data_IF_445164274426
#
_entry.id   IF_445164274426
#
_cell.length_a   1.000
_cell.length_b   1.000
_cell.length_c   1.000
_cell.angle_alpha   90.00
_cell.angle_beta   90.00
_cell.angle_gamma   90.00
#
_symmetry.space_group_name_H-M   'P 1'
#
loop_
_entity.id
_entity.type
_entity.pdbx_description
1 polymer ?
#
# COMPACT_ATOMS: atom_id res chain seq x y z
N UNK A 1 -36.81 -48.29 -14.57
CA UNK A 1 -36.21 -47.25 -13.59
C UNK A 1 -34.78 -48.01 -12.91
N UNK A 2 -33.62 -47.82 -13.21
CA UNK A 2 -32.64 -48.76 -12.46
C UNK A 2 -32.72 -47.78 -10.99
N UNK A 3 -32.55 -48.67 -9.97
CA UNK A 3 -32.55 -47.92 -8.43
C UNK A 3 -31.01 -47.69 -8.75
N UNK A 4 -30.43 -46.57 -8.50
CA UNK A 4 -29.06 -45.94 -8.28
C UNK A 4 -28.80 -46.81 -6.70
N UNK A 5 -27.57 -47.34 -6.89
CA UNK A 5 -26.70 -47.81 -5.51
C UNK A 5 -27.27 -46.74 -4.47
N UNK A 6 -27.15 -47.17 -3.25
CA UNK A 6 -27.01 -46.19 -1.80
C UNK A 6 -25.44 -45.85 -2.11
N UNK A 7 -24.64 -46.59 -2.15
CA UNK A 7 -23.12 -46.34 -2.81
C UNK A 7 -23.04 -45.19 -3.71
N UNK A 8 -23.68 -44.95 -4.72
CA UNK A 8 -23.13 -43.93 -5.58
C UNK A 8 -23.95 -42.71 -5.30
N UNK A 9 -24.85 -42.69 -3.86
CA UNK A 9 -26.13 -41.96 -3.78
C UNK A 9 -25.24 -40.61 -2.69
N UNK A 10 -24.13 -41.81 -2.03
CA UNK A 10 -23.52 -41.03 -0.71
C UNK A 10 -21.81 -40.59 -1.31
N UNK A 11 -21.70 -41.09 -2.90
CA UNK A 11 -20.66 -40.83 -3.08
C UNK A 11 -20.62 -39.07 -3.53
N UNK A 12 -21.91 -39.06 -4.23
CA UNK A 12 -22.38 -37.46 -5.20
C UNK A 12 -22.54 -36.69 -3.85
N UNK A 13 -22.93 -37.22 -2.41
CA UNK A 13 -23.56 -36.19 -1.56
C UNK A 13 -22.36 -35.52 -0.99
N UNK A 14 -21.15 -36.42 -0.84
CA UNK A 14 -19.84 -36.27 -0.61
C UNK A 14 -19.09 -35.33 -1.19
N UNK A 15 -18.79 -35.82 -2.93
CA UNK A 15 -18.82 -34.75 -3.61
C UNK A 15 -19.07 -33.35 -4.03
N UNK A 16 -20.75 -33.41 -3.91
CA UNK A 16 -21.60 -31.68 -3.27
C UNK A 16 -21.01 -31.21 -2.13
N UNK A 17 -20.68 -32.06 -1.11
CA UNK A 17 -19.84 -31.15 0.22
C UNK A 17 -18.76 -30.42 0.05
N UNK A 18 -17.89 -31.49 -0.65
CA UNK A 18 -16.51 -31.64 -0.68
C UNK A 18 -15.97 -30.13 -1.78
N UNK A 19 -16.75 -29.84 -2.83
CA UNK A 19 -16.29 -28.75 -3.76
C UNK A 19 -16.97 -27.90 -2.71
N UNK A 20 -17.90 -27.07 -2.41
CA UNK A 20 -17.57 -25.49 -1.63
C UNK A 20 -16.71 -25.83 -0.23
N UNK A 21 -16.67 -26.90 0.34
CA UNK A 21 -15.33 -26.61 1.39
C UNK A 21 -14.68 -26.41 1.10
N UNK A 22 -13.74 -27.16 -0.38
CA UNK A 22 -12.59 -26.36 -0.81
C UNK A 22 -12.60 -25.24 -1.60
N UNK A 23 -13.63 -24.73 -1.84
CA UNK A 23 -13.92 -23.39 -2.46
C UNK A 23 -13.23 -22.09 -1.21
N UNK A 24 -14.65 -22.58 -0.26
CA UNK A 24 -14.26 -21.97 1.01
C UNK A 24 -12.66 -21.57 1.64
N UNK A 25 -12.19 -22.94 1.63
CA UNK A 25 -10.88 -22.85 2.01
C UNK A 25 -9.60 -22.08 1.13
N UNK A 26 -9.53 -22.40 -0.22
CA UNK A 26 -8.84 -21.75 -1.30
C UNK A 26 -9.49 -20.03 -0.93
N UNK A 27 -10.78 -19.42 -1.04
CA UNK A 27 -10.83 -18.27 -0.37
C UNK A 27 -10.12 -18.03 0.89
N UNK A 28 -10.21 -18.20 1.90
CA UNK A 28 -9.67 -17.82 2.84
C UNK A 28 -8.02 -18.09 3.30
N UNK A 29 -7.49 -18.96 2.67
CA UNK A 29 -5.98 -18.84 2.21
C UNK A 29 -5.62 -17.73 1.29
N UNK A 30 -6.59 -17.51 0.34
CA UNK A 30 -6.33 -16.17 -0.73
C UNK A 30 -6.53 -15.01 0.14
N UNK A 31 -7.92 -14.62 0.87
CA UNK A 31 -7.86 -13.45 1.75
C UNK A 31 -6.90 -13.17 3.02
N UNK A 32 -6.79 -14.31 3.21
CA UNK A 32 -5.64 -14.26 4.50
C UNK A 32 -4.29 -13.44 4.06
N UNK A 33 -3.13 -14.34 2.99
CA UNK A 33 -2.41 -13.76 2.08
C UNK A 33 -2.61 -12.51 1.47
N UNK A 34 -3.97 -11.99 1.32
CA UNK A 34 -3.76 -10.71 0.77
C UNK A 34 -3.76 -9.67 1.75
N UNK A 35 -4.44 -10.25 3.07
CA UNK A 35 -4.71 -9.14 4.15
C UNK A 35 -3.01 -9.25 5.17
N UNK A 36 -2.50 -10.34 4.73
CA UNK A 36 -1.17 -10.39 5.19
C UNK A 36 0.03 -9.89 4.50
N UNK A 37 0.25 -9.31 3.38
CA UNK A 37 0.84 -8.69 2.47
C UNK A 37 0.88 -7.26 2.80
N UNK A 38 -0.33 -6.71 3.15
CA UNK A 38 -0.78 -5.48 3.21
C UNK A 38 -0.16 -5.44 4.70
N UNK A 39 -0.38 -5.87 5.70
CA UNK A 39 0.10 -5.73 7.11
C UNK A 39 1.95 -6.11 6.68
N UNK A 40 2.52 -6.38 5.97
CA UNK A 40 3.63 -6.53 6.00
C UNK A 40 4.28 -5.08 5.48
N UNK A 41 3.53 -4.93 4.53
CA UNK A 41 3.84 -3.43 4.16
C UNK A 41 3.81 -2.46 4.80
N UNK A 42 2.29 -1.98 5.87
CA UNK A 42 2.67 -0.99 6.83
C UNK A 42 3.75 -1.39 7.80
N UNK A 43 4.23 -2.43 8.35
CA UNK A 43 5.50 -2.77 9.38
C UNK A 43 6.77 -2.59 8.57
N UNK A 44 6.65 -2.43 7.60
CA UNK A 44 7.99 -2.00 6.76
C UNK A 44 8.00 -0.22 6.75
N UNK A 45 7.04 -0.01 6.25
CA UNK A 45 6.81 1.14 6.18
C UNK A 45 6.75 1.94 7.03
N UNK A 46 6.52 1.34 8.33
CA UNK A 46 6.80 2.23 9.78
C UNK A 46 8.35 2.31 10.24
N UNK A 47 8.72 1.16 9.55
CA UNK A 47 10.43 0.92 10.35
C UNK A 47 11.15 1.74 9.42
N UNK A 48 10.62 1.98 8.21
CA UNK A 48 11.38 2.78 7.23
C UNK A 48 11.50 4.34 7.93
N UNK A 49 10.30 5.07 8.61
CA UNK A 49 9.62 5.88 8.99
C UNK A 49 10.83 6.70 9.94
N UNK A 50 10.15 5.21 10.87
CA UNK A 50 10.81 5.27 12.23
C UNK A 50 12.80 5.94 12.21
N UNK A 51 13.28 4.73 11.22
CA UNK A 51 14.68 5.09 11.20
C UNK A 51 14.87 6.21 10.79
N UNK A 52 14.17 7.03 9.70
CA UNK A 52 14.27 8.17 8.79
C UNK A 52 13.95 9.36 10.26
N UNK A 53 13.33 9.05 11.14
CA UNK A 53 12.82 10.44 11.92
C UNK A 53 13.92 10.53 12.72
N UNK A 54 14.49 8.67 13.49
CA UNK A 54 15.38 8.73 14.41
C UNK A 54 17.00 9.32 14.00
N UNK A 55 17.14 9.09 12.65
CA UNK A 55 18.41 9.67 12.50
C UNK A 55 18.17 11.03 11.42
N UNK A 56 17.12 11.39 11.57
CA UNK A 56 16.65 12.76 10.62
C UNK A 56 17.53 12.80 8.83
N UNK A 57 17.01 11.68 8.32
CA UNK A 57 17.50 11.92 7.37
C UNK A 57 16.59 11.46 6.05
N UNK A 58 14.82 11.94 6.27
CA UNK A 58 13.97 11.52 5.25
C UNK A 58 14.04 12.94 4.64
N UNK A 59 14.06 12.56 2.71
CA UNK A 59 14.36 13.41 2.04
C UNK A 59 13.38 13.19 1.07
N UNK A 60 12.57 14.70 0.14
CA UNK A 60 10.79 14.03 -0.38
C UNK A 60 12.05 15.09 -1.82
N UNK A 61 11.38 14.61 -3.15
CA UNK A 61 12.21 14.96 -4.13
C UNK A 61 10.58 14.79 -4.83
N UNK A 62 10.14 16.50 -5.25
CA UNK A 62 8.75 16.40 -6.10
C UNK A 62 9.38 17.47 -7.34
N UNK A 63 8.47 17.00 -8.37
CA UNK A 63 9.34 18.01 -9.57
C UNK A 63 11.20 18.24 -9.71
N UNK A 64 11.73 17.12 -9.31
CA UNK A 64 13.30 17.42 -9.33
C UNK A 64 14.01 18.21 -8.21
N UNK A 65 13.17 18.42 -7.61
CA UNK A 65 13.38 19.54 -6.16
C UNK A 65 13.79 18.47 -5.21
N UNK A 66 15.04 18.27 -4.41
CA UNK A 66 14.79 17.22 -3.61
C UNK A 66 15.31 18.31 -2.15
N UNK A 67 14.20 17.94 -0.67
CA UNK A 67 14.17 18.47 0.29
C UNK A 67 14.45 18.17 1.07
N UNK A 68 14.84 17.90 2.48
CA UNK A 68 15.03 17.18 3.69
C UNK A 68 13.84 17.64 4.51
N UNK A 69 12.91 16.69 5.04
CA UNK A 69 11.62 16.40 5.83
C UNK A 69 12.28 16.81 7.19
N UNK A 70 11.26 17.76 8.21
CA UNK A 70 11.61 17.80 9.00
C UNK A 70 10.44 16.72 9.88
N UNK A 71 11.22 16.21 11.07
CA UNK A 71 10.59 14.83 11.74
C UNK A 71 8.88 14.92 12.33
N UNK A 72 8.70 16.23 12.25
CA UNK A 72 6.93 16.48 12.52
C UNK A 72 5.80 16.16 11.27
N UNK A 73 7.06 16.85 10.11
CA UNK A 73 6.14 16.52 8.74
C UNK A 73 6.70 14.76 8.23
N UNK A 74 7.58 14.55 8.70
CA UNK A 74 7.61 13.53 8.51
C UNK A 74 6.48 12.32 9.19
N UNK A 75 5.70 12.73 10.60
CA UNK A 75 5.04 12.07 11.10
C UNK A 75 3.55 12.05 10.62
N UNK A 76 3.50 13.37 9.95
CA UNK A 76 1.96 13.51 9.16
C UNK A 76 2.12 12.71 7.97
N UNK A 77 3.18 12.98 7.30
CA UNK A 77 2.86 12.21 5.95
C UNK A 77 2.60 10.46 6.18
N UNK A 78 3.34 9.45 7.31
CA UNK A 78 3.41 8.19 7.42
C UNK A 78 2.01 8.57 8.07
N UNK A 79 1.12 9.32 8.65
CA UNK A 79 0.15 9.18 9.64
C UNK A 79 -1.20 9.15 8.37
N UNK A 80 -1.06 9.99 7.27
CA UNK A 80 -1.73 9.98 6.25
C UNK A 80 -1.86 8.98 5.19
N UNK A 81 -0.85 8.31 5.07
CA UNK A 81 -1.24 6.93 4.26
C UNK A 81 -1.22 5.72 5.68
N UNK A 82 -1.01 5.59 6.82
CA UNK A 82 -1.10 4.76 7.57
C UNK A 82 -2.76 4.68 7.61
N UNK A 83 -3.34 5.49 7.98
CA UNK A 83 -4.81 5.89 8.22
C UNK A 83 -5.54 5.76 7.17
N UNK A 84 -4.88 5.69 5.75
CA UNK A 84 -5.55 5.24 4.35
C UNK A 84 -6.03 3.63 4.56
N UNK A 85 -7.07 3.75 3.71
CA UNK A 85 -8.42 2.27 3.65
C UNK A 85 -7.31 1.71 2.83
N UNK A 86 -6.94 0.39 2.31
CA UNK A 86 -6.07 -0.47 1.69
C UNK A 86 -7.07 -1.08 0.82
N UNK A 87 -7.23 -0.30 -0.39
CA UNK A 87 -7.99 -0.53 -2.14
C UNK A 87 -7.54 -1.58 -2.49
N UNK A 88 -6.40 -2.24 -2.74
CA UNK A 88 -5.84 -3.23 -3.49
C UNK A 88 -3.96 -2.84 -3.78
N UNK A 89 -3.55 -4.20 -4.34
CA UNK A 89 -2.23 -4.16 -4.88
C UNK A 89 -2.21 -3.29 -6.55
N UNK A 90 -1.24 -2.50 -6.98
CA UNK A 90 -1.31 -2.05 -7.61
C UNK A 90 0.00 -2.59 -8.90
N UNK A 91 0.06 -3.34 -10.05
CA UNK A 91 1.48 -3.74 -10.74
C UNK A 91 1.74 -2.50 -11.95
N UNK A 92 0.81 -1.79 -11.83
CA UNK A 92 1.09 -0.39 -13.07
C UNK A 92 2.23 0.38 -12.94
N UNK A 93 2.37 0.68 -13.93
CA UNK A 93 3.53 2.14 -13.54
C UNK A 93 2.66 3.36 -12.75
N UNK A 94 3.83 3.71 -12.57
CA UNK A 94 3.57 5.29 -11.98
C UNK A 94 3.63 6.22 -12.32
N UNK A 95 1.75 6.95 -12.64
CA UNK A 95 2.12 7.98 -13.58
C UNK A 95 2.41 9.80 -12.85
N UNK A 96 2.97 10.34 -13.71
CA UNK A 96 4.01 11.82 -13.12
C UNK A 96 2.47 12.66 -12.95
N UNK A 97 2.70 13.89 -11.81
CA UNK A 97 3.65 13.82 -10.60
C UNK A 97 3.66 12.58 -9.67
N UNK A 98 5.22 12.50 -9.62
CA UNK A 98 5.57 11.40 -8.46
C UNK A 98 6.56 12.21 -7.37
N UNK A 99 5.89 11.60 -6.15
CA UNK A 99 6.74 12.15 -4.97
C UNK A 99 7.41 10.95 -4.17
N UNK A 100 8.64 11.40 -4.25
CA UNK A 100 9.89 10.09 -4.03
C UNK A 100 10.12 10.70 -2.35
N UNK A 101 10.21 9.86 -1.51
CA UNK A 101 10.54 10.00 -0.23
C UNK A 101 11.66 9.24 0.17
N UNK A 102 13.04 9.44 0.18
CA UNK A 102 13.78 8.52 0.34
C UNK A 102 14.25 8.21 1.78
N UNK A 103 14.57 7.37 2.27
CA UNK A 103 14.64 7.35 4.15
C UNK A 103 16.16 7.06 4.38
N UNK A 104 17.15 7.27 3.45
CA UNK A 104 18.29 7.15 3.81
C UNK A 104 18.88 6.39 4.55
N UNK A 105 17.73 4.55 4.44
CA UNK A 105 18.69 3.58 4.50
C UNK A 105 18.98 2.34 3.19
N UNK A 106 18.50 3.40 1.96
CA UNK A 106 17.92 2.42 0.87
C UNK A 106 16.66 1.83 0.36
N UNK A 107 15.87 2.60 1.07
CA UNK A 107 14.44 2.14 1.00
C UNK A 107 13.45 3.75 0.56
N UNK A 108 13.12 3.62 -0.76
CA UNK A 108 12.27 4.68 -1.35
C UNK A 108 10.82 4.56 -1.11
N UNK A 109 9.99 5.37 -1.12
CA UNK A 109 8.68 5.27 -0.90
C UNK A 109 8.29 6.24 -2.48
N UNK A 110 7.22 6.09 -3.39
CA UNK A 110 6.99 6.89 -4.32
C UNK A 110 5.42 6.75 -4.77
N UNK A 111 4.74 8.11 -4.25
CA UNK A 111 3.43 8.16 -4.20
C UNK A 111 2.99 9.15 -5.66
N UNK A 112 2.13 8.79 -6.27
CA UNK A 112 1.24 9.30 -7.03
C UNK A 112 -0.37 9.38 -6.88
N UNK A 113 -0.64 10.17 -7.67
CA UNK A 113 -2.37 10.44 -7.37
C UNK A 113 -2.90 9.10 -8.33
N UNK A 114 -3.80 8.07 -8.07
CA UNK A 114 -4.66 7.00 -8.65
C UNK A 114 -4.72 7.31 -9.80
N UNK A 115 -4.96 7.02 -10.76
CA UNK A 115 -5.35 7.20 -12.46
C UNK A 115 -7.08 7.51 -12.83
N UNK A 116 -7.24 6.38 -11.89
CA UNK A 116 -9.12 6.74 -11.93
C UNK A 116 -9.46 7.30 -10.59
N UNK A 117 -8.53 8.05 -10.22
CA UNK A 117 -9.66 8.82 -9.15
C UNK A 117 -9.79 10.19 -9.68
N UNK A 118 -11.19 10.54 -9.34
CA UNK A 118 -12.16 11.55 -8.83
C UNK A 118 -11.07 12.37 -8.32
N UNK A 119 -11.30 13.59 -9.33
CA UNK A 119 -10.36 14.94 -8.59
C UNK A 119 -10.98 14.69 -6.68
N UNK A 120 -12.45 14.26 -6.23
CA UNK A 120 -12.83 14.23 -4.89
C UNK A 120 -12.57 12.72 -3.87
N UNK A 121 -12.03 12.16 -5.04
CA UNK A 121 -11.38 10.50 -4.71
C UNK A 121 -10.64 10.90 -4.14
N UNK A 122 -10.01 10.87 -2.83
CA UNK A 122 -8.90 10.62 -2.22
C UNK A 122 -7.98 9.28 -2.13
N UNK A 123 -7.46 9.01 -3.40
CA UNK A 123 -6.64 7.59 -3.81
C UNK A 123 -4.96 7.94 -4.32
N UNK A 124 -4.42 7.66 -3.80
CA UNK A 124 -3.41 7.26 -4.02
C UNK A 124 -2.48 6.00 -4.30
N UNK A 125 -1.83 5.82 -5.41
CA UNK A 125 -0.84 5.06 -5.88
C UNK A 125 0.48 4.76 -4.70
N UNK A 126 0.91 4.08 -4.01
CA UNK A 126 2.11 3.99 -3.35
C UNK A 126 2.79 2.81 -3.22
N UNK A 127 4.39 2.92 -3.73
CA UNK A 127 5.14 1.65 -3.94
C UNK A 127 6.21 2.22 -3.26
N UNK A 128 6.06 0.70 -2.30
CA UNK A 128 7.83 0.87 -1.43
C UNK A 128 8.52 0.17 -2.21
N UNK A 129 10.10 0.63 -2.22
CA UNK A 129 11.22 -0.18 -2.71
C UNK A 129 12.25 -0.13 -1.84
N UNK A 130 12.33 -1.72 -1.21
CA UNK A 130 13.43 -1.74 -0.25
C UNK A 130 14.22 -2.72 -0.54
N UNK A 131 15.17 -3.25 -0.29
CA UNK A 131 15.94 -3.91 -0.46
C UNK A 131 15.96 -5.33 -1.58
N UNK A 132 15.64 -4.56 -2.72
CA UNK A 132 15.26 -5.09 -4.05
C UNK A 132 14.37 -5.08 -4.57
N UNK A 133 13.45 -5.63 -3.46
CA UNK A 133 11.83 -5.90 -3.72
C UNK A 133 11.22 -4.16 -3.96
N UNK A 134 10.09 -4.56 -4.77
CA UNK A 134 8.90 -3.80 -4.70
C UNK A 134 7.80 -4.23 -4.78
N UNK A 135 6.59 -3.45 -3.79
CA UNK A 135 5.52 -3.51 -3.57
C UNK A 135 4.74 -1.82 -3.56
N UNK A 136 3.66 -2.28 -4.99
CA UNK A 136 2.76 -1.38 -4.93
C UNK A 136 1.31 -1.78 -3.90
N UNK A 137 1.08 -0.49 -3.76
CA UNK A 137 -0.72 -0.84 -3.29
C UNK A 137 -1.63 0.52 -3.69
N UNK A 138 -2.66 0.68 -3.46
CA UNK A 138 -3.47 1.92 -3.71
C UNK A 138 -4.14 2.12 -2.38
N UNK A 139 -3.83 3.50 -1.78
CA UNK A 139 -4.54 3.34 -0.75
C UNK A 139 -5.77 4.30 -0.80
N UNK A 140 -7.10 4.50 -0.47
CA UNK A 140 -8.04 5.39 -0.39
C UNK A 140 -8.24 6.72 0.77
N UNK A 141 -8.46 7.57 1.02
CA UNK A 141 -8.58 8.44 1.86
C UNK A 141 -7.49 9.38 2.23
N UNK A 142 -6.18 9.14 1.44
CA UNK A 142 -5.16 10.08 1.52
C UNK A 142 -5.76 10.94 0.53
N UNK A 143 -4.71 12.03 0.52
CA UNK A 143 -5.07 13.16 0.11
C UNK A 143 -3.33 13.39 -0.58
N UNK A 144 -2.83 13.38 -1.92
CA UNK A 144 -1.61 13.53 -2.68
C UNK A 144 -1.27 15.26 -2.11
N UNK A 145 -2.92 16.23 -2.55
CA UNK A 145 -2.33 17.67 -2.28
C UNK A 145 -2.12 17.58 -0.67
N UNK A 146 -2.22 17.21 0.61
CA UNK A 146 -1.97 17.29 1.62
C UNK A 146 -0.24 16.88 1.95
N UNK A 147 0.15 15.91 1.21
CA UNK A 147 1.09 15.58 1.47
C UNK A 147 2.47 16.46 0.45
N UNK A 148 1.88 17.12 -0.72
CA UNK A 148 2.58 17.99 -1.32
C UNK A 148 2.55 19.53 -0.34
N UNK A 149 1.63 19.74 0.54
CA UNK A 149 1.42 20.90 1.22
C UNK A 149 2.55 20.93 1.87
N UNK A 150 2.70 19.78 2.71
CA UNK A 150 3.81 19.51 3.99
C UNK A 150 5.11 19.36 3.00
N UNK A 151 5.44 18.75 2.16
CA UNK A 151 6.16 19.19 1.76
C UNK A 151 6.91 20.59 1.20
N UNK A 152 5.36 21.59 0.72
CA UNK A 152 6.12 22.79 0.24
C UNK A 152 6.52 23.80 1.23
N UNK A 153 5.45 23.97 2.54
CA UNK A 153 5.72 24.34 3.42
C UNK A 153 7.04 24.30 4.39
N UNK A 154 7.92 23.40 3.96
CA UNK A 154 9.28 23.13 4.77
C UNK A 154 10.18 23.98 3.62
N UNK A 155 9.72 24.37 2.18
CA UNK A 155 10.91 24.92 1.20
C UNK A 155 10.49 26.89 2.07
N UNK A 156 9.30 27.13 2.43
CA UNK A 156 9.71 28.44 2.76
C UNK A 156 10.29 28.54 4.17
N UNK A 157 10.52 28.13 4.73
CA UNK A 157 11.29 27.72 6.21
C UNK A 157 12.85 27.71 5.96
N UNK A 158 13.47 27.51 4.91
CA UNK A 158 15.07 27.41 3.90
C UNK A 158 15.10 28.53 3.70
N UNK A 159 14.17 29.00 3.02
CA UNK A 159 14.81 30.44 2.30
C UNK A 159 14.57 31.86 3.46
N UNK A 160 14.15 31.63 4.37
CA UNK A 160 14.19 32.94 5.07
C UNK A 160 15.61 32.96 6.34
#
# INVERSE_FOLDING_TARGET
MKRKSKRETIGWVIALAAVPFVVFVAVAIWAYGYSYRYKEFKDDLARDFAYAQANDCLTATENGVSTRLASRNSDYIWREIAEGEFAGYQEDAMEEPVIELDFGNGSRLRICAAPDADPDTRSVNVRLEREGEVRSIRVNGVRLLNIERLISVQWGNESA
#
